data_IF_900325661468
#
_entry.id   IF_900325661468
#
_cell.length_a   1.000
_cell.length_b   1.000
_cell.length_c   1.000
_cell.angle_alpha   90.00
_cell.angle_beta   90.00
_cell.angle_gamma   90.00
#
_symmetry.space_group_name_H-M   'P 1'
#
loop_
_entity.id
_entity.type
_entity.pdbx_description
1 polymer ?
#
# COMPACT_ATOMS: atom_id res chain seq x y z
N UNK A 1 44.58 -31.45 39.28
CA UNK A 1 42.83 -30.89 39.79
C UNK A 1 43.21 -28.95 39.10
N UNK A 2 44.38 -28.24 39.38
CA UNK A 2 44.29 -26.71 38.83
C UNK A 2 44.32 -26.79 37.53
N UNK A 3 44.89 -27.31 36.78
CA UNK A 3 44.51 -27.32 34.93
C UNK A 3 43.35 -27.37 34.70
N UNK A 4 42.87 -28.30 35.15
CA UNK A 4 41.01 -28.13 34.77
C UNK A 4 40.77 -26.70 35.13
N UNK A 5 40.71 -26.35 36.55
CA UNK A 5 40.32 -25.08 36.36
C UNK A 5 40.67 -23.79 35.95
N UNK A 6 41.91 -24.03 35.60
CA UNK A 6 42.46 -22.69 34.42
C UNK A 6 41.90 -23.20 33.00
N UNK A 7 41.60 -24.35 32.54
CA UNK A 7 40.90 -24.39 31.27
C UNK A 7 39.67 -23.76 31.13
N UNK A 8 38.97 -24.05 32.70
CA UNK A 8 37.83 -23.66 32.21
C UNK A 8 37.74 -22.38 32.53
N UNK A 9 38.38 -21.47 33.23
CA UNK A 9 37.87 -20.08 33.84
C UNK A 9 38.60 -19.68 31.96
N UNK A 10 39.39 -20.05 31.51
CA UNK A 10 40.02 -19.75 29.81
C UNK A 10 38.95 -19.41 29.52
N UNK A 11 38.38 -20.82 29.01
CA UNK A 11 37.04 -21.10 28.27
C UNK A 11 35.83 -20.13 28.37
N UNK A 12 35.43 -19.80 29.59
CA UNK A 12 34.70 -18.90 30.02
C UNK A 12 34.96 -17.38 29.41
N UNK A 13 36.26 -17.19 29.46
CA UNK A 13 36.66 -15.72 29.10
C UNK A 13 36.51 -15.50 27.84
N UNK A 14 36.68 -17.05 27.01
CA UNK A 14 36.52 -17.12 25.76
C UNK A 14 35.15 -16.83 25.25
N UNK A 15 34.35 -17.53 25.99
CA UNK A 15 32.97 -17.36 25.71
C UNK A 15 32.42 -15.88 25.35
N UNK A 16 32.93 -15.27 27.30
CA UNK A 16 32.41 -13.68 27.20
C UNK A 16 32.73 -12.98 26.00
N UNK A 17 34.25 -13.34 25.59
CA UNK A 17 34.86 -12.68 24.52
C UNK A 17 33.45 -12.52 23.32
N UNK A 18 33.13 -13.17 23.28
CA UNK A 18 32.08 -13.25 21.88
C UNK A 18 30.63 -12.52 22.43
N UNK A 19 30.41 -12.08 23.13
CA UNK A 19 29.27 -11.01 23.72
C UNK A 19 28.80 -10.52 21.67
N UNK A 20 27.83 -10.79 21.52
CA UNK A 20 26.88 -9.92 20.46
C UNK A 20 26.09 -8.90 20.99
N UNK A 21 26.26 -8.20 20.62
CA UNK A 21 25.61 -6.58 20.91
C UNK A 21 24.17 -6.81 20.57
N UNK A 22 23.69 -6.97 21.37
CA UNK A 22 22.39 -7.25 21.49
C UNK A 22 21.82 -5.65 20.42
N UNK A 23 21.17 -6.25 19.17
CA UNK A 23 20.95 -5.52 17.84
C UNK A 23 19.31 -4.84 18.16
N UNK A 24 19.08 -4.46 19.30
CA UNK A 24 17.69 -3.75 20.08
C UNK A 24 17.51 -2.75 19.67
N UNK A 25 19.00 -1.89 19.11
CA UNK A 25 18.92 -0.19 18.23
C UNK A 25 18.66 -1.18 16.91
N UNK A 26 17.42 -1.05 16.81
CA UNK A 26 16.56 -0.69 15.02
C UNK A 26 16.94 0.80 15.01
N UNK A 27 17.54 1.45 13.76
CA UNK A 27 18.53 2.49 13.96
C UNK A 27 17.14 3.30 13.02
N UNK A 28 17.54 4.30 13.16
CA UNK A 28 16.51 5.33 12.79
C UNK A 28 16.13 4.97 11.11
N UNK A 29 16.94 4.53 9.97
CA UNK A 29 16.50 4.01 9.00
C UNK A 29 15.26 3.11 8.69
N UNK A 30 15.54 2.13 9.47
CA UNK A 30 14.38 0.61 9.99
C UNK A 30 13.45 0.94 10.47
N UNK A 31 13.32 1.92 11.53
CA UNK A 31 12.06 2.56 12.22
C UNK A 31 11.39 3.61 10.92
N UNK A 32 11.77 4.27 10.55
CA UNK A 32 11.33 5.38 9.54
C UNK A 32 10.82 4.67 8.24
N UNK A 33 11.47 3.27 8.02
CA UNK A 33 10.71 2.18 6.98
C UNK A 33 9.98 1.44 7.59
N UNK A 34 9.82 1.13 8.13
CA UNK A 34 8.52 0.32 9.15
C UNK A 34 6.73 1.01 9.42
N UNK A 35 7.51 2.47 9.95
CA UNK A 35 6.72 3.55 10.19
C UNK A 35 6.31 4.28 8.07
N UNK A 36 7.22 4.46 7.38
CA UNK A 36 6.56 4.71 6.61
C UNK A 36 5.89 3.66 5.21
N UNK A 37 6.20 2.84 5.63
CA UNK A 37 5.38 1.31 4.62
C UNK A 37 4.21 1.13 5.24
N UNK A 38 3.98 1.25 6.20
CA UNK A 38 2.88 0.81 7.07
C UNK A 38 2.03 1.92 7.04
N UNK A 39 2.09 3.27 6.63
CA UNK A 39 1.32 4.29 5.95
C UNK A 39 1.16 4.30 4.71
N UNK A 40 2.23 4.08 3.98
CA UNK A 40 2.14 3.81 2.61
C UNK A 40 0.81 2.29 2.59
N UNK A 41 0.91 1.80 3.16
CA UNK A 41 0.01 0.48 2.88
C UNK A 41 -1.48 1.02 2.89
N UNK A 42 -1.70 1.89 4.04
CA UNK A 42 -2.82 2.33 4.60
C UNK A 42 -3.55 3.58 3.67
N UNK A 43 -2.24 4.15 3.34
CA UNK A 43 -2.62 5.00 2.19
C UNK A 43 -3.27 4.40 0.87
N UNK A 44 -2.73 3.74 0.46
CA UNK A 44 -2.56 2.96 -0.88
C UNK A 44 -4.15 1.93 -1.09
N UNK A 45 -4.52 1.26 0.18
CA UNK A 45 -5.83 1.03 0.43
C UNK A 45 -7.04 1.77 0.57
N UNK A 46 -7.30 2.64 1.02
CA UNK A 46 -7.68 3.99 0.99
C UNK A 46 -8.10 4.83 -0.48
N UNK A 47 -6.89 4.76 -1.23
CA UNK A 47 -6.82 5.48 -2.46
C UNK A 47 -7.54 4.34 -3.18
N UNK A 48 -7.13 3.33 -3.40
CA UNK A 48 -7.95 1.83 -4.19
C UNK A 48 -9.15 1.96 -3.70
N UNK A 49 -9.97 2.09 -2.75
CA UNK A 49 -11.28 2.24 -2.46
C UNK A 49 -11.67 3.24 -2.55
N UNK A 50 -11.01 4.57 -2.77
CA UNK A 50 -11.90 5.84 -3.57
C UNK A 50 -11.61 5.56 -4.59
N UNK A 51 -10.72 5.50 -5.56
CA UNK A 51 -10.54 5.16 -6.72
C UNK A 51 -11.62 3.95 -7.76
N UNK A 52 -11.91 2.89 -6.88
CA UNK A 52 -12.84 2.12 -6.95
C UNK A 52 -14.54 2.60 -7.06
N UNK A 53 -14.48 3.29 -6.47
CA UNK A 53 -16.18 4.21 -5.72
C UNK A 53 -16.06 5.29 -6.45
N UNK A 54 -15.29 5.86 -7.44
CA UNK A 54 -14.39 7.23 -8.00
C UNK A 54 -14.98 6.95 -9.52
N UNK A 55 -14.97 5.65 -9.89
CA UNK A 55 -15.37 5.54 -11.31
C UNK A 55 -16.69 5.11 -11.77
N UNK A 56 -17.30 4.41 -10.78
CA UNK A 56 -18.94 4.34 -11.24
C UNK A 56 -19.73 5.33 -11.27
N UNK A 57 -19.16 6.42 -10.20
CA UNK A 57 -19.80 7.47 -9.81
C UNK A 57 -19.68 8.83 -11.15
N UNK A 58 -18.46 9.24 -11.54
CA UNK A 58 -18.15 9.31 -12.20
C UNK A 58 -18.88 9.03 -13.63
N UNK A 59 -19.13 7.76 -14.08
CA UNK A 59 -19.41 7.23 -15.59
C UNK A 59 -20.88 7.33 -15.40
N UNK A 60 -21.59 7.72 -14.05
CA UNK A 60 -23.02 7.69 -13.77
C UNK A 60 -23.34 9.39 -13.96
N UNK A 61 -22.58 10.17 -13.03
CA UNK A 61 -22.66 11.53 -13.50
C UNK A 61 -22.64 12.08 -15.03
N UNK A 62 -22.01 10.83 -16.01
CA UNK A 62 -21.45 11.72 -16.94
C UNK A 62 -23.09 11.27 -18.43
N UNK A 63 -23.21 9.79 -17.58
CA UNK A 63 -24.51 9.03 -18.27
C UNK A 63 -26.00 10.13 -17.87
N UNK A 64 -26.30 10.54 -16.89
CA UNK A 64 -27.22 11.01 -16.60
C UNK A 64 -27.02 13.25 -17.34
N UNK A 65 -25.98 13.12 -17.55
CA UNK A 65 -25.75 14.52 -17.83
C UNK A 65 -25.60 14.69 -19.86
N UNK A 66 -25.91 13.24 -20.15
CA UNK A 66 -26.13 13.48 -21.81
C UNK A 66 -27.90 13.00 -21.78
N UNK A 67 -28.30 14.39 -22.15
CA UNK A 67 -29.96 14.76 -22.44
C UNK A 67 -30.43 13.86 -23.43
N UNK A 68 -31.29 13.66 -23.16
CA UNK A 68 -31.75 12.24 -24.40
C UNK A 68 -32.02 13.03 -25.48
N UNK A 69 -31.26 12.86 -26.51
CA UNK A 69 -31.34 13.50 -27.91
C UNK A 69 -32.84 13.18 -28.43
N UNK A 70 -33.69 14.50 -28.15
CA UNK A 70 -35.13 13.68 -28.88
C UNK A 70 -35.29 13.33 -30.23
N UNK A 71 -35.90 12.30 -30.48
CA UNK A 71 -35.95 11.68 -31.45
C UNK A 71 -35.80 12.58 -33.05
N UNK A 72 -34.59 12.66 -33.70
CA UNK A 72 -34.98 13.78 -34.81
C UNK A 72 -36.61 13.55 -35.61
N UNK A 73 -37.23 15.08 -35.24
CA UNK A 73 -38.42 14.09 -35.62
C UNK A 73 -38.87 14.09 -37.16
N UNK A 74 -39.42 13.09 -37.51
CA UNK A 74 -38.94 12.40 -38.77
C UNK A 74 -39.87 13.32 -39.69
N UNK A 75 -39.89 13.98 -40.73
CA UNK A 75 -39.98 14.79 -41.62
C UNK A 75 -41.38 14.44 -42.32
N UNK A 76 -42.85 14.51 -41.48
CA UNK A 76 -43.62 13.91 -42.51
C UNK A 76 -43.81 14.67 -43.81
N UNK A 77 -43.24 15.68 -44.25
CA UNK A 77 -43.17 16.03 -45.62
C UNK A 77 -42.86 15.62 -46.79
N UNK A 78 -41.72 14.51 -46.72
CA UNK A 78 -41.06 13.89 -47.89
C UNK A 78 -41.71 12.63 -48.08
N UNK A 79 -43.05 12.26 -47.73
CA UNK A 79 -44.28 11.39 -47.84
C UNK A 79 -45.31 11.85 -48.89
N UNK A 80 -45.51 13.32 -48.76
CA UNK A 80 -46.28 14.19 -49.66
C UNK A 80 -45.94 14.68 -50.68
N UNK A 81 -44.40 14.46 -50.95
CA UNK A 81 -44.50 14.68 -52.58
C UNK A 81 -43.75 13.38 -53.51
N UNK A 82 -44.55 12.15 -53.60
CA UNK A 82 -44.93 11.21 -54.22
C UNK A 82 -46.27 10.69 -54.26
#
# INVERSE_FOLDING_TARGET
>A
MAHGLSIVSLAAIALMATTVPAQAYVGPGLGLGAISTALGVVGAILLGIVSFVWYPVKRLVRAARRKPTAPAQADPQAEAEL
#
